data_IF_674312707502
#
_entry.id   IF_674312707502
#
_cell.length_a   1.000
_cell.length_b   1.000
_cell.length_c   1.000
_cell.angle_alpha   90.00
_cell.angle_beta   90.00
_cell.angle_gamma   90.00
#
_symmetry.space_group_name_H-M   'P 1'
#
loop_
_entity.id
_entity.type
_entity.pdbx_description
1 polymer ?
#
# COMPACT_ATOMS: atom_id res chain seq x y z
N UNK A 1 5.02 -5.79 -1.42
CA UNK A 1 5.92 -4.70 -1.21
C UNK A 1 5.43 -3.50 -2.04
N UNK A 2 5.51 -2.38 -0.91
CA UNK A 2 4.73 -1.11 -1.06
C UNK A 2 5.16 -0.27 -2.38
N UNK A 3 6.48 -0.09 -2.12
CA UNK A 3 7.11 0.71 -3.56
C UNK A 3 7.72 0.14 -4.37
N UNK A 4 8.00 -0.59 -5.76
CA UNK A 4 9.37 -1.12 -6.29
C UNK A 4 10.25 0.20 -6.38
N UNK A 5 11.58 -0.40 -5.90
CA UNK A 5 12.82 0.19 -6.32
C UNK A 5 13.20 1.27 -7.32
N UNK A 6 12.47 0.77 -8.80
CA UNK A 6 12.58 1.95 -9.94
C UNK A 6 11.63 2.89 -9.48
N UNK A 7 10.68 2.76 -8.68
CA UNK A 7 9.98 4.18 -8.55
C UNK A 7 10.30 5.07 -7.69
N UNK A 8 11.38 4.49 -6.78
CA UNK A 8 11.63 5.58 -5.44
C UNK A 8 12.74 6.17 -6.06
N UNK A 9 12.55 7.90 -5.63
CA UNK A 9 13.44 8.76 -6.44
C UNK A 9 15.12 8.84 -5.34
N UNK A 10 15.65 8.49 -6.13
CA UNK A 10 17.46 8.11 -5.99
C UNK A 10 18.76 8.82 -6.35
N UNK A 11 19.27 8.77 -5.93
CA UNK A 11 20.83 9.89 -6.42
C UNK A 11 21.80 9.16 -6.80
N UNK A 12 22.62 8.57 -7.81
CA UNK A 12 23.50 8.03 -7.83
C UNK A 12 25.05 8.96 -7.93
N UNK A 13 26.07 8.17 -6.55
CA UNK A 13 26.84 9.02 -6.69
C UNK A 13 28.79 8.06 -6.48
N UNK A 14 29.40 8.58 -7.06
CA UNK A 14 30.57 7.71 -6.68
C UNK A 14 31.91 8.33 -5.49
N UNK A 15 32.02 7.68 -5.00
CA UNK A 15 33.10 7.88 -3.69
C UNK A 15 34.30 6.98 -3.63
N UNK A 16 35.66 7.29 -3.70
CA UNK A 16 36.45 6.17 -3.38
C UNK A 16 36.41 5.43 -4.53
N UNK A 17 36.08 5.35 -5.85
CA UNK A 17 36.06 4.38 -6.96
C UNK A 17 34.39 3.51 -6.57
N UNK A 18 34.07 3.74 -5.27
CA UNK A 18 32.83 3.26 -5.18
C UNK A 18 31.67 3.51 -5.93
N UNK A 19 30.34 2.53 -6.05
CA UNK A 19 29.16 3.47 -6.10
C UNK A 19 28.03 3.41 -5.16
N UNK A 20 27.76 4.22 -4.82
CA UNK A 20 26.67 4.97 -3.60
C UNK A 20 25.18 5.21 -4.22
N UNK A 21 24.51 4.55 -3.37
CA UNK A 21 23.19 4.95 -3.85
C UNK A 21 22.11 5.83 -2.68
N UNK A 22 21.84 6.78 -2.85
CA UNK A 22 21.36 7.58 -1.89
C UNK A 22 19.57 7.51 -2.24
N UNK A 23 19.13 7.58 -0.89
CA UNK A 23 17.57 7.55 -1.09
C UNK A 23 17.38 9.24 -1.17
N UNK A 24 16.47 9.63 -2.21
CA UNK A 24 15.49 10.28 -1.54
C UNK A 24 14.70 10.75 -0.57
N UNK A 25 14.71 10.85 0.70
CA UNK A 25 13.77 11.17 1.61
C UNK A 25 13.55 12.90 1.75
N UNK A 26 11.60 12.67 1.99
CA UNK A 26 11.16 14.06 2.22
C UNK A 26 12.14 14.54 3.32
N UNK A 27 11.92 15.75 3.67
CA UNK A 27 12.58 16.88 4.89
C UNK A 27 11.18 17.29 5.63
N UNK A 28 10.92 17.42 6.67
CA UNK A 28 10.37 18.31 7.13
C UNK A 28 9.75 19.40 6.44
N UNK A 29 8.40 19.66 6.13
CA UNK A 29 7.65 20.72 5.06
C UNK A 29 7.72 20.62 3.72
N UNK A 30 8.83 20.04 3.14
CA UNK A 30 8.98 19.82 1.84
C UNK A 30 8.03 19.15 0.75
N UNK A 31 7.54 19.29 -0.35
CA UNK A 31 6.45 18.58 -1.02
C UNK A 31 5.11 19.28 -0.56
N UNK A 32 4.88 19.96 0.74
CA UNK A 32 3.89 20.24 1.51
C UNK A 32 2.52 20.44 0.39
N UNK A 33 2.74 21.27 -0.20
CA UNK A 33 1.80 21.83 -0.83
C UNK A 33 1.34 20.84 -2.25
N UNK A 34 2.16 20.32 -2.48
CA UNK A 34 1.53 18.79 -3.52
C UNK A 34 0.79 17.58 -2.85
N UNK A 35 1.71 17.74 -1.40
CA UNK A 35 0.74 16.67 -0.50
C UNK A 35 -0.77 17.11 -0.65
N UNK A 36 -0.67 17.92 -0.22
CA UNK A 36 -2.35 19.22 0.14
C UNK A 36 -3.00 18.73 -1.07
N UNK A 37 -2.25 19.34 -2.61
CA UNK A 37 -3.31 19.13 -3.71
C UNK A 37 -3.35 17.52 -3.51
N UNK A 38 -2.78 16.53 -3.30
CA UNK A 38 -3.02 15.17 -3.95
C UNK A 38 -3.84 14.54 -2.42
N UNK A 39 -3.77 15.02 -1.37
CA UNK A 39 -5.05 14.75 -0.67
C UNK A 39 -6.44 15.70 -1.19
N UNK A 40 -6.50 16.79 -1.40
CA UNK A 40 -7.75 17.10 -1.48
C UNK A 40 -8.33 16.88 -2.67
N UNK A 41 -7.42 16.25 -3.78
CA UNK A 41 -7.76 15.20 -4.99
C UNK A 41 -8.28 14.25 -4.39
N UNK A 42 -7.86 13.41 -3.78
CA UNK A 42 -8.41 12.10 -3.01
C UNK A 42 -10.07 12.20 -2.24
N UNK A 43 -9.92 13.11 -1.31
CA UNK A 43 -11.25 14.07 -0.85
C UNK A 43 -12.21 14.51 -1.76
N UNK A 44 -12.17 14.73 -2.64
CA UNK A 44 -13.13 15.07 -3.93
C UNK A 44 -13.76 14.02 -4.51
N UNK A 45 -12.62 12.87 -4.92
CA UNK A 45 -13.22 11.35 -4.98
C UNK A 45 -13.48 10.41 -4.28
N UNK A 46 -14.29 10.71 -2.96
CA UNK A 46 -14.94 10.43 -1.66
C UNK A 46 -16.03 9.36 -2.49
N UNK A 47 -16.36 8.27 -2.60
CA UNK A 47 -17.66 8.14 -2.71
C UNK A 47 -18.11 8.01 -4.38
N UNK A 48 -16.66 8.62 -4.72
CA UNK A 48 -16.74 8.43 -6.27
C UNK A 48 -16.29 7.05 -7.00
N UNK A 49 -16.98 6.43 -8.07
CA UNK A 49 -16.36 4.93 -8.45
C UNK A 49 -14.66 5.32 -9.01
N UNK A 50 -14.35 4.16 -9.35
CA UNK A 50 -12.49 4.65 -9.50
C UNK A 50 -12.49 4.90 -10.89
N UNK A 51 -13.17 4.49 -12.16
CA UNK A 51 -13.18 5.14 -13.26
C UNK A 51 -13.11 6.37 -13.28
N UNK A 52 -13.55 7.63 -12.59
CA UNK A 52 -13.18 8.95 -12.16
C UNK A 52 -11.89 8.95 -11.37
N UNK A 53 -11.21 8.34 -11.23
CA UNK A 53 -9.92 8.60 -11.23
C UNK A 53 -8.92 8.35 -12.33
N UNK A 54 -8.30 9.96 -11.99
CA UNK A 54 -7.40 10.08 -13.46
C UNK A 54 -6.05 9.97 -12.83
N UNK A 55 -5.14 9.25 -13.28
CA UNK A 55 -3.68 8.88 -12.98
C UNK A 55 -2.70 9.84 -13.26
N UNK A 56 -3.53 10.68 -13.86
CA UNK A 56 -2.30 11.92 -14.72
C UNK A 56 -2.89 13.05 -13.78
N UNK A 57 -3.93 13.21 -13.43
CA UNK A 57 -4.37 14.44 -12.51
C UNK A 57 -3.39 14.10 -11.08
N UNK A 58 -3.60 12.82 -10.85
CA UNK A 58 -2.96 12.63 -9.33
C UNK A 58 -1.54 12.54 -9.68
N UNK A 59 -0.86 12.90 -10.43
CA UNK A 59 0.80 13.08 -10.98
C UNK A 59 0.71 14.39 -11.38
N UNK A 60 -0.11 15.32 -11.88
CA UNK A 60 0.08 16.60 -12.12
C UNK A 60 -0.01 17.95 -10.62
N UNK A 61 -0.33 17.11 -9.45
CA UNK A 61 -0.56 17.52 -8.51
C UNK A 61 1.18 17.48 -7.21
N UNK A 62 1.60 16.61 -7.83
CA UNK A 62 2.93 16.55 -7.48
C UNK A 62 4.29 16.79 -8.57
N UNK A 63 4.15 16.32 -9.25
CA UNK A 63 4.78 16.79 -10.56
C UNK A 63 6.29 16.14 -11.36
N UNK A 64 6.72 15.40 -9.81
CA UNK A 64 7.87 14.42 -10.17
C UNK A 64 6.88 13.07 -10.35
N UNK A 65 7.26 12.12 -11.39
CA UNK A 65 6.07 11.18 -11.41
C UNK A 65 6.51 10.21 -10.67
N UNK A 66 7.90 9.62 -10.29
CA UNK A 66 8.53 8.82 -9.33
C UNK A 66 8.02 9.44 -7.94
N UNK A 67 7.88 10.77 -7.51
CA UNK A 67 6.90 10.69 -6.07
C UNK A 67 6.21 10.49 -6.41
N UNK A 68 5.31 11.11 -7.11
CA UNK A 68 3.78 10.75 -7.35
C UNK A 68 3.15 9.83 -7.17
N UNK A 69 4.14 8.65 -8.01
CA UNK A 69 3.60 6.92 -7.83
C UNK A 69 3.56 6.79 -6.20
N UNK A 70 5.36 6.92 -5.82
CA UNK A 70 5.54 6.76 -4.18
C UNK A 70 4.39 7.45 -3.30
N UNK A 71 3.85 8.53 -3.55
CA UNK A 71 2.80 9.43 -3.26
C UNK A 71 1.43 8.72 -3.03
N UNK A 72 1.16 8.82 -3.93
CA UNK A 72 -0.39 7.80 -4.11
C UNK A 72 -0.31 6.16 -3.80
N UNK A 73 1.14 5.21 -3.88
CA UNK A 73 0.92 4.82 -3.16
C UNK A 73 0.81 4.76 -1.51
N UNK A 74 1.58 5.50 -1.15
CA UNK A 74 1.32 5.83 0.27
C UNK A 74 0.00 6.15 0.84
N UNK A 75 -0.83 6.55 0.07
CA UNK A 75 -2.20 7.63 0.28
C UNK A 75 -3.43 6.11 0.58
N UNK A 76 -2.70 5.02 0.01
CA UNK A 76 -3.54 3.60 0.15
C UNK A 76 -4.04 3.29 1.12
N UNK A 77 -2.58 3.96 2.55
CA UNK A 77 -3.29 3.53 3.78
C UNK A 77 -4.14 4.26 4.71
N UNK A 78 -4.62 5.15 4.40
CA UNK A 78 -5.82 5.66 4.29
C UNK A 78 -7.12 5.52 3.48
N UNK A 79 -6.65 6.16 1.99
CA UNK A 79 -7.86 5.73 0.95
C UNK A 79 -7.98 4.21 0.18
N UNK A 80 -9.32 3.46 0.07
CA UNK A 80 -9.23 2.49 -0.42
C UNK A 80 -10.08 2.42 -1.11
N UNK A 81 -10.38 1.23 -2.66
CA UNK A 81 -11.30 1.24 -3.53
C UNK A 81 -12.12 -0.14 -2.77
N UNK A 82 -13.36 -0.15 -2.56
CA UNK A 82 -14.03 -0.56 -2.12
C UNK A 82 -15.27 -1.05 -2.91
N UNK A 83 -15.39 -1.88 -3.04
CA UNK A 83 -16.71 -2.54 -4.19
C UNK A 83 -18.16 -2.67 -3.40
N UNK A 84 -19.14 -2.00 -3.58
CA UNK A 84 -20.40 -1.45 -3.45
C UNK A 84 -21.28 -3.15 -3.69
N UNK A 85 -21.71 -3.13 -2.25
CA UNK A 85 -22.58 -4.42 -1.56
C UNK A 85 -23.48 -4.06 -3.02
N UNK A 86 -24.15 -5.53 -3.72
CA UNK A 86 -25.71 -6.21 -4.13
C UNK A 86 -27.02 -5.30 -3.54
N UNK A 87 -26.68 -5.87 -2.29
CA UNK A 87 -27.82 -4.77 -1.55
C UNK A 87 -27.91 -3.40 -1.19
N UNK A 88 -26.88 -2.63 -0.91
CA UNK A 88 -26.72 -1.67 -1.02
C UNK A 88 -27.00 -0.84 -2.38
N UNK A 89 -26.61 -1.04 -3.83
CA UNK A 89 -27.13 -0.54 -5.03
C UNK A 89 -28.74 -0.91 -4.98
N UNK A 90 -28.99 -2.13 -4.64
CA UNK A 90 -30.75 -2.23 -4.52
C UNK A 90 -31.50 -1.20 -3.41
N UNK A 91 -30.85 -0.51 -2.41
CA UNK A 91 -31.52 0.15 -1.78
C UNK A 91 -31.40 1.81 -3.08
N UNK A 92 -30.96 1.68 -3.53
CA UNK A 92 -31.07 2.99 -4.46
C UNK A 92 -32.30 2.73 -5.71
N UNK A 93 -31.78 0.96 -6.45
CA UNK A 93 -32.81 0.95 -7.24
C UNK A 93 -34.49 0.75 -6.97
N UNK A 94 -34.70 0.24 -5.69
CA UNK A 94 -35.81 -0.15 -5.48
C UNK A 94 -35.94 -1.62 -4.92
N UNK A 95 -36.40 -2.19 -3.96
CA UNK A 95 -36.99 -3.26 -3.61
C UNK A 95 -37.66 -4.71 -4.10
N UNK A 96 -38.47 -4.08 -4.90
CA UNK A 96 -39.30 -4.56 -6.18
C UNK A 96 -38.54 -5.65 -7.03
N UNK A 97 -36.91 -4.97 -7.59
CA UNK A 97 -36.68 -5.52 -8.42
C UNK A 97 -35.48 -6.28 -7.93
N UNK A 98 -34.96 -6.05 -6.88
CA UNK A 98 -34.48 -7.01 -6.00
C UNK A 98 -35.08 -8.21 -5.83
N UNK A 99 -36.50 -8.10 -5.30
CA UNK A 99 -37.60 -9.59 -5.13
C UNK A 99 -37.67 -10.47 -6.28
N UNK A 100 -37.93 -9.74 -7.29
CA UNK A 100 -37.83 -10.83 -8.47
C UNK A 100 -36.21 -11.32 -8.84
N UNK A 101 -35.12 -10.70 -9.10
CA UNK A 101 -34.13 -11.38 -9.03
C UNK A 101 -33.48 -12.41 -8.37
N UNK A 102 -34.31 -12.38 -7.04
CA UNK A 102 -33.79 -13.25 -5.77
C UNK A 102 -34.65 -14.58 -6.15
N UNK A 103 -35.83 -14.01 -6.40
CA UNK A 103 -37.08 -15.46 -6.78
C UNK A 103 -36.28 -16.19 -8.13
N UNK A 104 -35.55 -15.61 -9.07
CA UNK A 104 -34.86 -16.47 -10.11
C UNK A 104 -33.29 -16.69 -9.90
N UNK A 105 -33.49 -16.68 -8.64
CA UNK A 105 -31.73 -17.33 -8.19
C UNK A 105 -30.86 -16.45 -8.24
N UNK A 106 -31.23 -14.92 -8.83
CA UNK A 106 -29.90 -13.97 -9.17
C UNK A 106 -29.56 -12.90 -8.23
N UNK A 107 -28.55 -13.24 -7.50
CA UNK A 107 -27.87 -12.46 -5.96
C UNK A 107 -26.83 -11.60 -6.32
N UNK A 108 -26.11 -11.83 -7.65
CA UNK A 108 -24.98 -11.42 -8.05
C UNK A 108 -24.87 -10.87 -9.66
N UNK A 109 -23.86 -10.25 -9.24
CA UNK A 109 -23.28 -9.16 -10.80
C UNK A 109 -23.13 -10.71 -11.62
N UNK A 110 -22.50 -11.91 -11.60
CA UNK A 110 -22.14 -13.17 -12.19
C UNK A 110 -23.17 -13.47 -12.65
N UNK A 111 -23.91 -13.96 -11.86
CA UNK A 111 -25.73 -14.57 -11.99
C UNK A 111 -26.27 -13.76 -12.51
N UNK A 112 -26.42 -12.39 -12.71
CA UNK A 112 -27.43 -11.84 -13.64
C UNK A 112 -26.68 -12.17 -15.09
N UNK A 113 -25.34 -11.67 -14.95
CA UNK A 113 -24.30 -12.28 -16.59
C UNK A 113 -25.02 -13.53 -17.04
N UNK A 114 -25.14 -14.55 -16.28
CA UNK A 114 -24.92 -15.68 -16.58
C UNK A 114 -26.74 -15.95 -17.16
N UNK A 115 -27.65 -14.97 -16.24
CA UNK A 115 -29.24 -15.60 -16.76
C UNK A 115 -29.70 -14.26 -17.98
N UNK A 116 -28.62 -13.24 -18.28
CA UNK A 116 -28.39 -12.28 -19.67
C UNK A 116 -28.25 -13.58 -20.41
N UNK A 117 -27.01 -14.22 -20.35
CA UNK A 117 -26.30 -15.18 -21.33
C UNK A 117 -27.38 -16.25 -21.56
N UNK A 118 -27.69 -17.08 -21.05
CA UNK A 118 -28.83 -18.01 -21.13
C UNK A 118 -30.35 -17.32 -21.73
N UNK A 119 -30.58 -16.20 -21.74
CA UNK A 119 -32.29 -15.51 -22.33
C UNK A 119 -31.07 -15.30 -23.61
N UNK A 120 -30.20 -14.43 -24.23
CA UNK A 120 -29.52 -14.61 -25.47
C UNK A 120 -29.67 -15.64 -26.12
N UNK A 121 -29.06 -17.01 -25.40
CA UNK A 121 -29.13 -18.09 -26.09
C UNK A 121 -30.40 -18.66 -26.44
N UNK A 122 -31.22 -18.57 -25.68
CA UNK A 122 -32.43 -19.18 -25.84
C UNK A 122 -33.37 -18.10 -27.00
N UNK A 123 -32.93 -17.05 -27.09
CA UNK A 123 -34.00 -15.76 -27.99
C UNK A 123 -33.46 -15.58 -29.12
N UNK A 124 -32.03 -15.10 -28.93
CA UNK A 124 -31.08 -14.93 -30.25
C UNK A 124 -30.14 -15.81 -30.60
N UNK A 125 -30.21 -17.27 -30.40
CA UNK A 125 -29.04 -18.36 -31.13
C UNK A 125 -27.73 -18.06 -30.29
N UNK A 126 -27.86 -17.01 -29.04
CA UNK A 126 -26.62 -16.95 -28.57
C UNK A 126 -25.19 -16.01 -29.19
N UNK A 127 -25.93 -15.21 -29.94
CA UNK A 127 -25.40 -14.13 -30.73
C UNK A 127 -26.19 -12.39 -30.86
N UNK A 128 -25.51 -11.61 -30.53
CA UNK A 128 -26.73 -10.52 -30.35
C UNK A 128 -26.12 -9.62 -30.92
N UNK A 129 -26.31 -8.78 -31.88
CA UNK A 129 -25.67 -7.76 -32.82
C UNK A 129 -26.00 -6.25 -32.33
N UNK A 130 -25.54 -5.53 -32.61
CA UNK A 130 -25.28 -3.99 -32.57
C UNK A 130 -26.51 -3.34 -32.63
N UNK A 131 -27.74 -3.83 -33.08
CA UNK A 131 -28.50 -3.31 -33.95
C UNK A 131 -30.15 -3.65 -33.30
N UNK A 132 -29.97 -4.67 -33.08
CA UNK A 132 -30.65 -5.85 -31.87
C UNK A 132 -30.23 -5.93 -29.94
N UNK A 133 -29.23 -5.40 -29.73
CA UNK A 133 -28.51 -5.30 -28.17
C UNK A 133 -29.70 -4.18 -27.86
N UNK A 134 -30.24 -2.86 -28.16
CA UNK A 134 -30.70 -2.23 -26.81
C UNK A 134 -32.05 -3.21 -26.83
N UNK A 135 -32.82 -3.48 -28.29
CA UNK A 135 -34.55 -3.99 -27.68
C UNK A 135 -33.81 -5.16 -26.59
N UNK A 136 -33.63 -6.10 -26.94
CA UNK A 136 -33.09 -7.11 -26.37
C UNK A 136 -32.93 -7.24 -24.57
N UNK A 137 -31.88 -6.39 -24.69
CA UNK A 137 -31.79 -5.24 -22.94
C UNK A 137 -32.83 -4.86 -22.23
N UNK A 138 -33.86 -4.81 -23.19
CA UNK A 138 -34.60 -3.71 -22.86
C UNK A 138 -35.97 -5.01 -22.23
N UNK A 139 -36.02 -6.01 -23.09
CA UNK A 139 -36.53 -7.10 -22.83
C UNK A 139 -36.31 -8.19 -21.70
N UNK A 140 -34.98 -8.21 -21.66
CA UNK A 140 -34.48 -8.99 -20.45
C UNK A 140 -35.04 -8.14 -19.18
N UNK A 141 -34.60 -6.57 -18.84
CA UNK A 141 -34.28 -6.42 -18.15
C UNK A 141 -36.12 -5.65 -17.62
N UNK A 142 -37.18 -5.63 -18.46
CA UNK A 142 -38.27 -5.86 -17.78
C UNK A 142 -38.88 -6.76 -17.48
N UNK A 143 -38.02 -8.02 -17.45
CA UNK A 143 -38.68 -9.73 -16.29
C UNK A 143 -38.63 -9.09 -15.01
N UNK A 144 -37.30 -7.99 -14.24
CA UNK A 144 -37.09 -7.87 -13.95
C UNK A 144 -37.41 -6.39 -13.08
N UNK A 145 -38.25 -5.90 -13.96
CA UNK A 145 -38.39 -4.13 -13.24
C UNK A 145 -37.71 -3.80 -13.45
N UNK A 146 -36.21 -3.69 -13.73
CA UNK A 146 -34.99 -2.86 -13.86
C UNK A 146 -35.00 -1.81 -15.36
N UNK A 147 -34.57 -0.33 -15.19
CA UNK A 147 -34.42 0.31 -16.11
C UNK A 147 -32.90 0.01 -16.67
N UNK A 148 -32.73 -0.09 -18.05
CA UNK A 148 -31.64 -0.66 -19.10
C UNK A 148 -30.21 -0.14 -18.25
N UNK A 149 -30.23 1.01 -17.40
CA UNK A 149 -28.93 1.95 -16.98
C UNK A 149 -28.97 1.31 -15.85
N UNK A 150 -29.82 0.83 -15.69
CA UNK A 150 -29.13 0.16 -13.48
C UNK A 150 -28.92 -1.44 -14.27
N UNK A 151 -29.66 -2.11 -15.46
CA UNK A 151 -29.11 -3.46 -15.93
C UNK A 151 -27.73 -3.37 -15.94
N UNK A 152 -27.22 -2.46 -17.14
CA UNK A 152 -26.21 -2.45 -17.27
C UNK A 152 -24.96 -2.07 -16.40
N UNK A 153 -25.62 -1.31 -15.35
CA UNK A 153 -24.20 -0.86 -14.27
C UNK A 153 -24.27 -2.20 -13.26
N UNK A 154 -25.60 -2.57 -13.23
CA UNK A 154 -25.63 -3.98 -12.04
C UNK A 154 -24.24 -5.10 -12.61
N UNK A 155 -24.44 -5.45 -14.17
CA UNK A 155 -23.95 -6.28 -14.76
C UNK A 155 -22.51 -5.55 -15.33
N UNK A 156 -22.18 -4.64 -14.33
CA UNK A 156 -20.38 -4.23 -14.12
C UNK A 156 -19.83 -4.09 -12.68
N UNK A 157 -20.86 -4.41 -12.00
CA UNK A 157 -20.72 -3.94 -10.39
C UNK A 157 -19.54 -4.20 -9.48
N UNK A 158 -19.19 -5.58 -9.88
CA UNK A 158 -18.03 -6.39 -9.35
C UNK A 158 -17.18 -5.81 -10.45
N UNK A 159 -16.36 -5.07 -10.96
CA UNK A 159 -15.61 -4.47 -11.79
C UNK A 159 -14.88 -3.70 -11.07
N UNK A 160 -13.53 -3.37 -11.22
CA UNK A 160 -12.95 -2.83 -10.32
C UNK A 160 -13.15 -1.18 -10.82
N UNK A 161 -13.53 -0.73 -11.50
CA UNK A 161 -13.78 0.38 -12.29
C UNK A 161 -15.13 1.11 -11.50
N UNK A 162 -15.62 0.61 -11.09
CA UNK A 162 -16.70 0.68 -9.63
C UNK A 162 -16.92 0.33 -8.63
N UNK A 163 -15.57 0.15 -7.99
CA UNK A 163 -15.21 0.36 -6.72
C UNK A 163 -15.36 1.68 -6.33
N UNK A 164 -15.96 2.25 -4.80
CA UNK A 164 -15.71 3.31 -4.88
C UNK A 164 -14.41 3.90 -3.66
N UNK A 165 -14.18 5.02 -3.84
CA UNK A 165 -12.84 5.23 -2.60
C UNK A 165 -13.18 5.46 -1.41
N UNK A 166 -13.28 5.34 -0.35
CA UNK A 166 -13.62 5.07 0.59
C UNK A 166 -12.24 5.59 1.86
N UNK A 167 -12.45 5.94 2.76
CA UNK A 167 -11.49 5.72 3.97
C UNK A 167 -12.15 5.50 4.91
N UNK A 168 -11.39 4.83 5.97
CA UNK A 168 -11.55 4.25 7.47
C UNK A 168 -11.49 4.83 8.33
N UNK A 169 -10.90 6.58 8.20
CA UNK A 169 -10.98 7.31 9.20
C UNK A 169 -12.11 8.60 9.12
N UNK A 170 -12.08 9.31 10.06
CA UNK A 170 -13.37 10.29 9.98
C UNK A 170 -12.51 11.52 9.37
N UNK A 171 -11.10 11.44 9.54
CA UNK A 171 -10.27 12.61 8.73
C UNK A 171 -9.25 12.44 7.82
N UNK A 172 -9.06 13.05 6.82
CA UNK A 172 -7.82 12.97 5.94
C UNK A 172 -6.32 12.89 6.71
N UNK A 173 -5.77 12.20 6.39
CA UNK A 173 -4.40 12.37 6.66
C UNK A 173 -3.49 13.91 6.66
N UNK A 174 -2.70 14.34 7.64
CA UNK A 174 -1.88 15.18 7.79
C UNK A 174 -0.77 14.88 6.04
N UNK A 175 -0.35 16.12 6.10
CA UNK A 175 0.71 16.13 4.89
C UNK A 175 2.06 15.52 5.53
N UNK A 176 2.21 15.77 6.85
CA UNK A 176 3.48 15.30 7.41
C UNK A 176 3.13 13.45 7.47
N UNK A 177 1.97 13.66 8.12
CA UNK A 177 1.91 11.63 8.00
C UNK A 177 2.31 10.93 6.82
N UNK A 178 1.42 11.73 5.58
CA UNK A 178 1.44 11.25 4.08
C UNK A 178 3.34 11.11 3.82
N UNK A 179 4.39 11.91 4.07
CA UNK A 179 5.59 12.36 3.79
C UNK A 179 6.55 11.36 4.78
N UNK A 180 5.81 11.33 5.70
CA UNK A 180 6.16 9.87 7.07
C UNK A 180 6.04 8.74 6.83
N UNK A 181 5.15 8.28 6.42
CA UNK A 181 5.18 7.02 5.72
C UNK A 181 5.22 6.79 4.50
N UNK A 182 5.90 8.00 3.49
CA UNK A 182 6.26 7.70 2.20
C UNK A 182 8.12 7.69 2.41
N UNK A 183 8.57 8.18 3.51
CA UNK A 183 9.83 8.34 3.71
C UNK A 183 10.16 6.55 4.65
N UNK A 184 9.16 6.09 5.24
CA UNK A 184 9.34 4.43 5.79
C UNK A 184 9.29 3.77 5.15
N UNK A 185 8.47 3.59 3.85
CA UNK A 185 8.38 2.54 2.87
C UNK A 185 9.25 2.56 1.79
N UNK A 186 9.66 3.71 1.72
CA UNK A 186 10.94 4.03 0.49
C UNK A 186 12.43 3.45 2.06
N UNK A 187 12.57 3.33 2.82
CA UNK A 187 13.53 2.98 3.63
C UNK A 187 13.53 1.28 3.75
N UNK A 188 12.07 0.64 4.06
CA UNK A 188 11.64 -0.30 4.18
C UNK A 188 12.24 -1.38 2.47
N UNK A 189 11.66 -0.82 1.48
CA UNK A 189 11.57 -1.30 0.24
C UNK A 189 13.18 -1.31 -0.07
N UNK A 190 14.10 -0.43 0.43
CA UNK A 190 15.43 -0.22 0.07
C UNK A 190 15.82 -1.74 1.00
N UNK A 191 15.73 -1.67 2.29
CA UNK A 191 16.03 -2.88 3.00
C UNK A 191 15.75 -4.04 2.36
N UNK A 192 14.51 -4.23 1.67
CA UNK A 192 13.78 -5.22 1.36
C UNK A 192 14.58 -6.22 -0.23
N UNK A 193 15.25 -5.28 -0.52
CA UNK A 193 16.04 -5.34 -2.01
C UNK A 193 17.31 -5.75 -1.37
N UNK A 194 18.06 -5.30 -0.41
CA UNK A 194 19.68 -5.32 0.00
C UNK A 194 19.75 -6.49 0.50
N UNK A 195 20.99 -7.22 -0.53
CA UNK A 195 21.41 -8.23 -0.13
C UNK A 195 22.18 -8.89 1.15
N UNK A 196 22.37 -7.37 2.19
CA UNK A 196 22.76 -7.49 3.47
C UNK A 196 22.55 -6.36 3.78
N UNK A 197 22.49 -5.80 5.27
CA UNK A 197 22.17 -4.70 6.03
C UNK A 197 23.08 -4.88 7.10
N UNK A 198 23.86 -3.93 6.73
CA UNK A 198 25.30 -3.82 8.37
C UNK A 198 24.25 -2.76 9.09
N UNK A 199 24.21 -2.81 10.19
CA UNK A 199 24.49 -1.67 11.40
C UNK A 199 25.50 -1.98 12.26
N UNK A 200 26.11 -0.67 12.73
CA UNK A 200 26.80 -0.32 13.84
C UNK A 200 26.14 0.54 14.84
N UNK A 201 26.14 -0.04 15.97
CA UNK A 201 25.40 -0.05 17.31
C UNK A 201 26.50 0.25 18.51
N UNK A 202 25.85 1.77 18.85
CA UNK A 202 26.20 1.75 19.72
C UNK A 202 25.81 1.05 20.84
N UNK A 203 26.62 -0.12 22.14
CA UNK A 203 25.70 -0.43 23.00
C UNK A 203 25.19 0.39 24.32
N UNK A 204 25.66 1.42 24.27
CA UNK A 204 25.41 2.62 25.29
C UNK A 204 24.40 3.25 25.09
N UNK A 205 24.08 3.61 24.10
CA UNK A 205 22.74 4.76 23.60
C UNK A 205 21.80 3.40 23.15
N UNK A 206 22.21 2.34 22.83
CA UNK A 206 21.51 1.20 22.78
C UNK A 206 20.31 0.79 24.00
N UNK A 207 21.19 0.80 25.50
CA UNK A 207 20.56 0.54 26.24
C UNK A 207 19.95 2.31 26.75
N UNK A 208 20.31 2.86 26.36
CA UNK A 208 20.19 4.33 27.41
C UNK A 208 18.32 4.09 27.13
N UNK A 209 18.37 3.78 25.67
CA UNK A 209 17.42 4.64 24.67
C UNK A 209 15.95 3.03 25.68
N UNK A 210 16.39 2.36 25.82
CA UNK A 210 15.69 1.14 26.66
C UNK A 210 15.04 1.53 27.96
N UNK A 211 16.18 1.95 28.76
CA UNK A 211 16.16 2.00 30.34
C UNK A 211 15.10 3.01 30.71
N UNK A 212 14.49 3.96 29.72
CA UNK A 212 13.31 4.77 30.09
C UNK A 212 13.67 5.75 31.49
N UNK A 213 14.92 6.10 31.74
CA UNK A 213 15.40 6.55 32.79
C UNK A 213 16.75 7.28 32.48
N UNK A 214 16.51 8.87 32.35
CA UNK A 214 17.85 9.79 32.58
C UNK A 214 18.34 10.11 33.73
N UNK A 215 19.13 8.73 33.56
CA UNK A 215 20.32 8.74 34.87
C UNK A 215 21.28 9.79 34.71
N UNK A 216 21.51 10.34 36.28
CA UNK A 216 22.26 11.80 35.93
C UNK A 216 23.88 11.46 35.24
N UNK A 217 24.55 12.16 34.38
CA UNK A 217 25.68 12.61 33.82
C UNK A 217 26.97 11.92 34.99
N UNK A 218 26.80 11.30 36.08
CA UNK A 218 27.67 10.61 37.11
C UNK A 218 27.85 9.20 37.34
N UNK A 219 27.11 8.77 36.65
CA UNK A 219 27.23 7.36 37.08
C UNK A 219 27.26 6.34 35.95
N UNK A 220 28.50 6.93 34.64
CA UNK A 220 29.52 6.45 33.85
C UNK A 220 30.20 5.66 34.04
N UNK A 221 30.78 5.38 35.50
CA UNK A 221 31.75 4.39 35.88
C UNK A 221 31.33 2.66 36.17
N UNK A 222 29.99 2.53 36.30
CA UNK A 222 29.68 1.02 36.16
C UNK A 222 28.36 0.25 35.68
N UNK A 223 29.00 0.92 33.84
CA UNK A 223 28.04 -0.40 32.95
C UNK A 223 29.04 -1.79 32.03
N UNK A 224 29.50 -2.30 33.11
CA UNK A 224 30.46 -3.41 33.06
C UNK A 224 29.12 -4.50 32.40
N UNK A 225 28.17 -4.58 32.38
CA UNK A 225 27.14 -5.44 32.32
C UNK A 225 26.42 -5.10 30.61
N UNK A 226 26.59 -4.51 29.87
CA UNK A 226 25.56 -3.94 28.71
C UNK A 226 25.35 -4.58 27.38
N UNK A 227 26.85 -5.11 27.06
CA UNK A 227 27.23 -5.50 25.66
C UNK A 227 26.46 -6.97 25.62
N UNK A 228 27.11 -7.78 26.40
CA UNK A 228 25.99 -8.83 26.59
C UNK A 228 24.64 -9.12 26.68
N UNK A 229 24.19 -7.90 27.11
CA UNK A 229 22.37 -7.62 27.05
C UNK A 229 21.72 -7.50 25.71
N UNK A 230 22.60 -6.76 25.14
CA UNK A 230 22.26 -5.96 23.98
C UNK A 230 23.23 -6.98 23.03
N UNK A 231 23.68 -7.61 22.62
CA UNK A 231 24.14 -8.82 22.17
C UNK A 231 22.62 -10.30 22.26
N UNK A 232 22.29 -10.40 23.51
CA UNK A 232 21.44 -11.41 23.69
C UNK A 232 19.92 -10.93 23.34
N UNK A 233 19.56 -9.96 23.37
CA UNK A 233 18.24 -9.25 22.71
C UNK A 233 18.39 -9.33 21.20
N UNK A 234 19.75 -8.83 20.47
CA UNK A 234 19.65 -8.50 18.99
C UNK A 234 19.71 -10.05 18.26
N UNK A 235 20.62 -10.89 19.22
CA UNK A 235 19.83 -12.65 18.76
C UNK A 235 18.61 -12.65 18.92
N UNK A 236 17.83 -12.87 19.92
CA UNK A 236 16.35 -13.10 20.44
C UNK A 236 15.35 -12.42 19.23
N UNK A 237 15.35 -11.14 19.00
CA UNK A 237 15.02 -10.73 17.99
C UNK A 237 15.25 -11.04 16.19
N UNK A 238 16.28 -11.31 16.35
CA UNK A 238 16.50 -11.91 15.03
C UNK A 238 15.86 -13.40 14.62
N UNK A 239 16.40 -14.33 15.80
CA UNK A 239 15.77 -15.39 15.98
C UNK A 239 14.13 -15.54 15.62
N UNK A 240 13.71 -14.72 16.58
CA UNK A 240 12.29 -14.58 16.55
C UNK A 240 11.76 -14.05 15.29
N UNK A 241 12.39 -12.90 14.37
CA UNK A 241 11.73 -12.41 12.89
C UNK A 241 12.43 -13.63 12.19
N UNK A 242 13.14 -14.27 12.70
CA UNK A 242 13.19 -15.12 11.20
C UNK A 242 14.71 -15.24 10.46
N UNK A 243 14.98 -14.28 10.58
CA UNK A 243 16.31 -13.36 9.63
C UNK A 243 17.73 -13.96 10.38
N UNK A 244 18.81 -14.22 9.21
CA UNK A 244 19.78 -15.19 9.52
C UNK A 244 20.80 -13.69 9.39
N UNK A 245 22.02 -13.49 10.76
CA UNK A 245 22.99 -12.98 11.03
C UNK A 245 24.28 -13.06 11.66
N UNK A 246 24.82 -12.06 11.20
CA UNK A 246 26.26 -12.10 11.80
C UNK A 246 26.42 -11.33 12.45
N UNK A 247 27.15 -11.54 13.87
CA UNK A 247 27.35 -10.63 14.99
C UNK A 247 28.96 -10.38 15.06
N UNK A 248 29.41 -9.53 15.05
CA UNK A 248 30.93 -8.85 15.17
C UNK A 248 30.94 -7.58 16.41
N UNK A 249 31.98 -7.71 17.08
CA UNK A 249 32.39 -6.51 18.34
C UNK A 249 33.52 -5.85 18.39
N UNK A 250 34.19 -4.90 18.56
CA UNK A 250 35.23 -4.23 18.83
C UNK A 250 35.39 -3.95 19.86
N UNK A 251 36.73 -5.07 20.34
CA UNK A 251 36.90 -5.03 21.65
C UNK A 251 37.13 -3.47 22.38
N UNK A 252 36.63 -2.70 23.43
CA UNK A 252 36.75 -1.72 23.76
C UNK A 252 38.28 -0.82 24.42
N UNK A 253 38.66 0.00 23.21
CA UNK A 253 39.47 0.66 23.73
C UNK A 253 39.40 1.54 24.42
N UNK A 254 40.55 1.87 25.82
CA UNK A 254 40.18 2.60 27.24
C UNK A 254 39.42 4.09 26.63
N UNK A 255 39.05 4.84 25.62
CA UNK A 255 37.77 6.16 25.50
C UNK A 255 37.00 5.93 24.60
N UNK A 256 36.98 4.67 24.29
CA UNK A 256 35.95 3.89 22.82
C UNK A 256 34.34 3.24 23.89
N UNK A 257 33.36 4.12 23.46
CA UNK A 257 32.52 3.02 23.80
C UNK A 257 32.37 1.73 22.93
N UNK A 258 31.56 0.32 23.49
CA UNK A 258 31.51 -0.85 22.37
C UNK A 258 30.87 -1.00 21.32
N UNK A 259 31.68 -1.07 20.48
CA UNK A 259 30.67 -0.99 19.22
C UNK A 259 30.52 -2.52 18.59
N UNK A 260 29.07 -2.50 18.20
CA UNK A 260 28.68 -3.91 18.01
C UNK A 260 28.05 -3.66 16.34
N UNK A 261 28.67 -4.66 15.45
CA UNK A 261 28.96 -4.43 14.20
C UNK A 261 27.48 -5.71 13.91
N UNK A 262 25.94 -5.61 13.80
CA UNK A 262 25.59 -6.71 13.64
C UNK A 262 25.12 -6.59 11.81
N UNK A 263 25.38 -7.42 11.06
CA UNK A 263 25.16 -7.95 9.67
C UNK A 263 23.67 -8.98 9.44
N UNK A 264 22.67 -8.46 9.15
CA UNK A 264 21.68 -9.22 8.51
C UNK A 264 21.36 -9.60 7.09
N UNK A 265 21.33 -10.72 7.36
CA UNK A 265 21.45 -11.39 5.31
C UNK A 265 19.83 -10.88 4.64
N UNK A 266 20.16 -10.36 3.71
CA UNK A 266 18.74 -10.22 2.97
C UNK A 266 17.77 -11.48 2.46
N UNK A 267 16.84 -11.33 1.49
CA UNK A 267 16.07 -12.22 1.02
C UNK A 267 16.98 -12.72 -0.37
N UNK A 268 17.33 -11.80 -1.31
CA UNK A 268 18.46 -12.20 -1.97
C UNK A 268 19.34 -13.41 -1.88
N UNK A 269 20.05 -13.25 -0.62
CA UNK A 269 21.34 -14.08 -0.20
C UNK A 269 20.57 -15.57 0.65
N UNK A 270 19.22 -15.37 0.76
CA UNK A 270 18.75 -16.66 1.71
C UNK A 270 17.83 -17.49 0.33
N UNK A 271 17.45 -16.87 -0.50
CA UNK A 271 16.59 -17.61 -1.65
C UNK A 271 17.30 -17.42 -2.94
N UNK A 272 18.43 -16.52 -3.21
CA UNK A 272 18.50 -16.54 -4.76
C UNK A 272 17.92 -15.22 -4.96
N UNK A 273 18.68 -14.16 -6.30
CA UNK A 273 18.11 -13.28 -6.56
C UNK A 273 16.14 -13.53 -7.65
N UNK A 274 15.39 -12.71 -7.39
CA UNK A 274 14.67 -13.06 -8.02
C UNK A 274 14.76 -12.69 -9.69
N UNK A 275 14.56 -13.81 -10.41
CA UNK A 275 14.63 -13.46 -11.59
C UNK A 275 14.00 -12.32 -12.37
N UNK A 276 14.52 -11.32 -12.81
CA UNK A 276 14.29 -10.24 -13.49
C UNK A 276 13.03 -10.43 -15.11
#
# INVERSE_FOLDING_TARGET
MRFSLQDIKKQVYRRGGELYVGLHFLRPGELRLEIERLIAYHEQLMGQPRRQFSQDEARACVGDYRLAHCLIAALSAWYHWQQRSWSEVFQRIGSESQSLLEMAGITSPIQLRLALYDYVNEHQQGFLDAQERAATLQKFSATYQLGASDLEYLLALDSDDEEVLTRETPRPPSTQDVATLYNQWAFESALFNASNVRFIIDCNAFEHAHSGTDLPAGAAGQIGTGIGTVVKRLCYLARRLGVYYDLTYDPSSANTAPLLHLTLYGPQEMTGAPQQ
#
